data_IF_238964860138
#
_entry.id   IF_238964860138
#
_cell.length_a   1.000
_cell.length_b   1.000
_cell.length_c   1.000
_cell.angle_alpha   90.00
_cell.angle_beta   90.00
_cell.angle_gamma   90.00
#
_symmetry.space_group_name_H-M   'P 1'
#
loop_
_entity.id
_entity.type
_entity.pdbx_description
1 polymer ?
#
# COMPACT_ATOMS: atom_id res chain seq x y z
N UNK A 1 7.93 3.19 -13.51
CA UNK A 1 6.38 4.10 -13.81
C UNK A 1 5.43 3.58 -12.64
N UNK A 2 5.86 2.98 -11.66
CA UNK A 2 4.68 2.72 -10.39
C UNK A 2 4.12 4.23 -9.24
N UNK A 3 5.32 4.86 -9.82
CA UNK A 3 4.93 6.36 -9.00
C UNK A 3 4.39 7.44 -9.98
N UNK A 4 3.48 6.98 -11.46
CA UNK A 4 3.11 7.88 -11.86
C UNK A 4 1.27 8.28 -11.24
N UNK A 5 0.99 7.62 -10.72
CA UNK A 5 -0.44 7.94 -9.86
C UNK A 5 -0.57 9.16 -9.02
N UNK A 6 0.87 9.01 -8.11
CA UNK A 6 1.11 9.71 -7.20
C UNK A 6 1.15 11.47 -8.35
N UNK A 7 2.41 11.39 -9.05
CA UNK A 7 2.34 12.67 -9.90
C UNK A 7 1.02 13.12 -10.70
N UNK A 8 -0.04 12.68 -10.79
CA UNK A 8 -1.49 13.08 -11.68
C UNK A 8 -2.44 12.82 -10.62
N UNK A 9 -2.39 13.28 -8.96
CA UNK A 9 -3.44 13.22 -8.46
C UNK A 9 -3.56 14.63 -8.29
N UNK A 10 -3.02 15.44 -8.81
CA UNK A 10 -3.42 16.72 -8.80
C UNK A 10 -3.65 17.60 -9.93
N UNK A 11 -3.85 16.61 -10.93
CA UNK A 11 -4.61 16.56 -12.58
C UNK A 11 -5.35 16.32 -12.82
N UNK A 12 -5.71 14.56 -12.04
CA UNK A 12 -7.00 14.14 -11.93
C UNK A 12 -7.21 13.94 -10.43
N UNK A 13 -8.01 15.26 -10.76
CA UNK A 13 -8.42 15.22 -8.87
C UNK A 13 -8.96 14.62 -7.91
N UNK A 14 -9.95 13.58 -8.97
CA UNK A 14 -11.13 12.52 -8.42
C UNK A 14 -9.79 11.07 -7.94
N UNK A 15 -8.55 11.26 -8.50
CA UNK A 15 -7.55 10.39 -7.99
C UNK A 15 -7.03 9.69 -6.70
N UNK A 16 -7.23 11.59 -6.29
CA UNK A 16 -6.51 11.70 -4.69
C UNK A 16 -7.08 10.72 -3.61
N UNK A 17 -8.59 10.43 -3.46
CA UNK A 17 -8.91 9.64 -2.33
C UNK A 17 -8.83 8.07 -2.52
N UNK A 18 -8.14 8.08 -3.74
CA UNK A 18 -7.70 6.51 -4.07
C UNK A 18 -6.47 6.13 -3.90
N UNK A 19 -5.79 7.05 -3.31
CA UNK A 19 -4.38 6.17 -2.63
C UNK A 19 -4.37 5.73 -1.22
N UNK A 20 -5.41 5.83 -0.42
CA UNK A 20 -5.61 5.62 1.10
C UNK A 20 -7.22 5.16 1.12
N UNK A 21 -7.34 4.68 2.92
CA UNK A 21 -8.76 4.53 3.10
C UNK A 21 -8.54 4.92 4.25
N UNK A 22 -9.94 6.10 4.91
CA UNK A 22 -9.89 6.57 6.28
C UNK A 22 -10.33 5.48 6.69
N UNK A 23 -10.09 4.52 8.02
CA UNK A 23 -10.85 4.22 8.93
C UNK A 23 -11.34 5.34 10.73
N UNK A 24 -12.29 4.67 11.27
CA UNK A 24 -12.37 4.90 12.05
C UNK A 24 -11.61 5.19 13.42
N UNK A 25 -11.01 6.31 14.28
CA UNK A 25 -10.07 6.40 15.51
C UNK A 25 -9.93 5.31 15.96
N UNK A 26 -9.29 4.81 16.40
CA UNK A 26 -8.51 3.96 17.60
C UNK A 26 -9.06 2.48 17.17
N UNK A 27 -10.18 2.24 16.48
CA UNK A 27 -11.08 1.48 15.88
C UNK A 27 -10.31 -0.05 15.19
N UNK A 28 -8.90 0.11 14.89
CA UNK A 28 -8.10 -1.04 14.42
C UNK A 28 -8.52 -1.92 13.80
N UNK A 29 -9.80 -1.71 12.88
CA UNK A 29 -10.52 -2.52 12.07
C UNK A 29 -10.77 -2.03 10.35
N UNK A 30 -10.84 -2.87 9.77
CA UNK A 30 -10.99 -1.92 8.37
C UNK A 30 -12.69 -3.01 7.95
N UNK A 31 -13.72 -1.91 7.22
CA UNK A 31 -15.06 -2.30 6.42
C UNK A 31 -15.05 -2.39 5.59
N UNK A 32 -15.04 -2.60 4.30
CA UNK A 32 -15.54 -1.95 2.69
C UNK A 32 -16.34 -1.18 2.82
N UNK A 33 -17.67 -1.55 3.25
CA UNK A 33 -18.56 -0.62 3.62
C UNK A 33 -18.87 0.60 4.05
N UNK A 34 -18.17 0.54 5.31
CA UNK A 34 -17.98 1.52 6.58
C UNK A 34 -16.81 2.77 5.68
N UNK A 35 -15.75 2.24 5.54
CA UNK A 35 -14.54 2.66 5.20
C UNK A 35 -14.31 3.38 3.69
N UNK A 36 -14.65 2.28 2.84
CA UNK A 36 -14.32 2.53 1.52
C UNK A 36 -15.20 3.87 0.74
N UNK A 37 -14.98 5.16 0.71
CA UNK A 37 -15.45 6.15 0.41
C UNK A 37 -14.60 7.43 0.30
N UNK A 38 -14.81 8.57 -0.32
CA UNK A 38 -14.49 9.88 -0.23
C UNK A 38 -14.82 10.35 0.87
N UNK A 39 -14.17 12.04 0.71
CA UNK A 39 -14.23 12.84 1.98
C UNK A 39 -16.34 13.26 1.77
N UNK A 40 -16.39 13.34 0.23
CA UNK A 40 -18.06 13.44 0.26
C UNK A 40 -18.71 12.33 -0.24
N UNK A 41 -18.35 11.15 0.77
CA UNK A 41 -18.96 10.04 1.70
C UNK A 41 -19.43 8.76 -0.28
N UNK A 42 -18.76 8.96 -1.26
CA UNK A 42 -19.01 8.50 -2.45
C UNK A 42 -18.65 7.20 -2.31
N UNK A 43 -19.24 5.60 -1.92
CA UNK A 43 -18.76 4.79 -1.92
C UNK A 43 -17.48 4.33 -2.73
N UNK A 44 -16.72 2.94 -2.68
CA UNK A 44 -15.79 2.89 -3.65
C UNK A 44 -14.54 3.76 -3.89
N UNK A 45 -14.59 4.91 -3.51
CA UNK A 45 -13.19 5.89 -3.71
C UNK A 45 -12.70 5.66 -2.54
N UNK A 46 -12.12 4.28 -2.22
CA UNK A 46 -10.56 4.60 -1.84
C UNK A 46 -9.74 3.11 -2.39
N UNK A 47 -8.45 3.26 -1.84
CA UNK A 47 -7.61 2.44 -2.62
C UNK A 47 -7.80 1.02 -2.88
N UNK A 48 -8.76 0.12 -1.91
CA UNK A 48 -9.44 -1.13 -2.25
C UNK A 48 -10.44 -0.96 -3.45
N UNK A 49 -11.17 0.04 -3.32
CA UNK A 49 -12.37 -0.08 -4.50
C UNK A 49 -11.54 0.31 -5.58
N UNK A 50 -10.49 1.25 -6.13
CA UNK A 50 -9.61 1.17 -6.75
C UNK A 50 -8.92 0.08 -7.40
N UNK A 51 -8.30 -0.73 -6.44
CA UNK A 51 -7.91 -2.06 -6.75
C UNK A 51 -9.28 -2.65 -7.81
N UNK A 52 -10.27 -3.10 -7.11
CA UNK A 52 -11.19 -3.57 -7.96
C UNK A 52 -11.47 -3.10 -9.09
N UNK A 53 -12.01 -1.80 -9.67
CA UNK A 53 -12.08 -0.96 -10.33
C UNK A 53 -11.15 -1.03 -11.40
N UNK A 54 -9.79 -1.11 -11.40
CA UNK A 54 -8.60 -1.16 -12.12
C UNK A 54 -8.07 -2.67 -12.72
N UNK A 55 -8.34 -3.91 -11.49
CA UNK A 55 -8.73 -4.98 -11.78
C UNK A 55 -9.30 -5.47 -13.36
N UNK A 56 -10.49 -4.71 -12.54
CA UNK A 56 -11.79 -4.97 -13.47
C UNK A 56 -11.89 -4.36 -14.83
N UNK A 57 -11.18 -3.39 -14.99
CA UNK A 57 -10.76 -3.03 -16.39
C UNK A 57 -9.69 -3.52 -17.29
N UNK A 58 -8.39 -4.11 -16.54
CA UNK A 58 -7.87 -4.83 -16.80
C UNK A 58 -7.94 -6.37 -17.43
N UNK A 59 -9.16 -7.26 -16.76
CA UNK A 59 -9.81 -8.02 -17.01
C UNK A 59 -10.35 -8.02 -18.54
N UNK A 60 -10.84 -6.68 -19.48
CA UNK A 60 -11.19 -6.55 -20.80
C UNK A 60 -9.93 -6.67 -21.90
N UNK A 61 -9.01 -6.41 -21.25
CA UNK A 61 -7.96 -6.15 -22.44
C UNK A 61 -8.45 -7.71 -23.10
N UNK A 62 -8.18 -8.71 -22.96
CA UNK A 62 -8.65 -9.56 -23.57
C UNK A 62 -9.95 -10.05 -24.35
N UNK A 63 -10.92 -9.26 -23.90
CA UNK A 63 -12.47 -9.11 -24.95
C UNK A 63 -12.13 -7.77 -25.53
N UNK A 64 -11.52 -6.77 -25.66
CA UNK A 64 -11.71 -5.55 -26.58
C UNK A 64 -10.45 -5.83 -27.88
N UNK A 65 -10.28 -7.23 -27.78
CA UNK A 65 -9.50 -7.29 -28.91
C UNK A 65 -10.91 -7.56 -30.28
N UNK A 66 -11.89 -8.09 -29.45
CA UNK A 66 -13.12 -8.47 -30.13
C UNK A 66 -14.26 -7.37 -30.12
N UNK A 67 -14.65 -6.35 -29.33
CA UNK A 67 -15.30 -5.49 -29.09
C UNK A 67 -14.80 -3.95 -29.03
N UNK A 68 -14.95 -2.68 -30.05
CA UNK A 68 -14.65 -2.06 -30.37
C UNK A 68 -15.24 -0.88 -29.11
N UNK A 69 -15.84 -1.45 -28.34
CA UNK A 69 -16.37 -0.72 -27.22
C UNK A 69 -15.83 -0.86 -25.78
N UNK A 70 -14.80 -0.73 -25.71
CA UNK A 70 -13.85 -0.45 -24.33
C UNK A 70 -13.05 1.03 -24.33
N UNK A 71 -13.73 2.06 -23.55
CA UNK A 71 -13.23 3.23 -23.34
C UNK A 71 -12.17 3.51 -22.19
N UNK A 72 -11.82 2.26 -21.75
CA UNK A 72 -10.83 2.38 -20.54
C UNK A 72 -9.38 2.35 -21.28
N UNK A 73 -8.42 3.53 -20.85
CA UNK A 73 -7.48 3.54 -20.90
C UNK A 73 -6.40 2.19 -20.11
N UNK A 74 -6.18 1.56 -20.36
CA UNK A 74 -5.71 0.18 -20.10
C UNK A 74 -4.11 0.55 -19.12
N UNK A 75 -3.41 1.57 -20.38
CA UNK A 75 -2.36 2.12 -19.31
C UNK A 75 -2.16 2.56 -18.76
N UNK A 76 -3.18 3.16 -17.83
CA UNK A 76 -3.16 3.71 -16.86
C UNK A 76 -4.18 2.83 -16.26
N UNK A 77 -4.60 1.94 -16.25
CA UNK A 77 -5.06 1.49 -15.61
C UNK A 77 -4.10 -0.15 -15.08
N UNK A 78 -3.34 -0.25 -15.69
CA UNK A 78 -1.73 -0.84 -14.78
C UNK A 78 -0.97 -0.07 -14.17
N UNK A 79 -1.12 0.99 -14.64
CA UNK A 79 -0.16 2.13 -13.52
C UNK A 79 -0.65 1.90 -12.51
N UNK A 80 -1.90 2.38 -12.06
CA UNK A 80 -2.85 2.75 -11.06
C UNK A 80 -3.01 1.41 -10.18
N UNK A 81 -3.00 0.27 -10.64
CA UNK A 81 -3.58 -0.90 -10.34
C UNK A 81 -2.25 -1.55 -9.72
N UNK A 82 -0.86 -0.93 -10.46
CA UNK A 82 0.06 -1.58 -9.63
C UNK A 82 0.94 -0.40 -9.00
N UNK A 83 0.58 0.85 -8.56
CA UNK A 83 0.60 1.87 -7.26
C UNK A 83 -0.24 1.98 -5.96
N UNK A 84 -1.38 1.41 -6.71
CA UNK A 84 -2.52 1.11 -5.41
C UNK A 84 -2.11 -0.30 -4.93
N UNK A 85 -1.76 -1.53 -5.30
CA UNK A 85 -1.35 -2.32 -4.47
C UNK A 85 -0.25 -2.41 -3.49
N UNK A 86 0.68 -1.31 -3.84
CA UNK A 86 1.83 -0.56 -3.36
C UNK A 86 0.96 0.39 -2.51
N UNK A 87 0.09 1.33 -2.91
CA UNK A 87 -0.18 1.66 -1.77
C UNK A 87 -0.97 1.22 -0.35
N UNK A 88 -1.97 0.37 -1.00
CA UNK A 88 -2.80 -0.54 0.26
C UNK A 88 -1.96 -1.32 1.13
N UNK A 89 -0.68 -1.65 0.64
CA UNK A 89 0.43 -2.74 1.86
C UNK A 89 1.28 -1.28 2.60
N UNK A 90 0.99 -0.45 2.38
CA UNK A 90 1.78 0.70 3.58
C UNK A 90 0.71 1.08 4.92
N UNK A 91 1.32 0.56 5.68
CA UNK A 91 0.02 0.12 7.15
C UNK A 91 -0.68 1.59 7.01
N UNK A 92 0.01 2.94 7.32
CA UNK A 92 -0.56 4.60 7.55
C UNK A 92 -1.28 4.86 6.18
N UNK A 93 -1.83 4.46 4.43
CA UNK A 93 -2.82 4.79 3.91
C UNK A 93 -3.64 4.13 4.49
N UNK A 94 -3.85 2.96 5.18
CA UNK A 94 -4.96 2.50 5.86
C UNK A 94 -5.22 3.06 7.11
N UNK A 95 -5.29 4.29 7.65
CA UNK A 95 -4.85 4.46 8.98
C UNK A 95 -6.00 5.59 9.48
N UNK A 96 -6.08 6.32 10.39
CA UNK A 96 -7.66 7.42 11.34
C UNK A 96 -7.39 8.10 10.33
N UNK A 97 -8.83 8.59 10.27
CA UNK A 97 -9.41 9.67 9.83
C UNK A 97 -8.87 10.92 10.71
N UNK A 98 -9.01 11.20 11.76
CA UNK A 98 -8.64 12.10 12.58
C UNK A 98 -6.85 12.26 12.10
N UNK A 99 -6.44 11.80 12.09
CA UNK A 99 -4.59 12.54 12.03
C UNK A 99 -4.20 12.16 10.22
N UNK A 100 -5.00 12.29 9.74
CA UNK A 100 -5.41 11.85 8.01
C UNK A 100 -4.37 10.73 7.74
N UNK A 101 -4.35 9.71 8.48
CA UNK A 101 -3.50 8.64 8.57
C UNK A 101 -1.84 9.15 8.80
N UNK A 102 -2.35 9.61 10.14
CA UNK A 102 -0.83 10.21 10.93
C UNK A 102 0.06 11.23 10.28
N UNK A 103 -0.48 11.89 8.77
CA UNK A 103 -0.30 12.98 8.40
C UNK A 103 0.00 14.55 9.43
N UNK A 104 -0.97 14.31 10.35
CA UNK A 104 -0.61 14.92 11.12
C UNK A 104 -0.49 15.59 12.98
N UNK A 105 0.74 13.83 12.68
CA UNK A 105 1.04 13.40 13.92
C UNK A 105 3.08 13.69 13.55
N UNK A 106 3.11 15.30 13.88
CA UNK A 106 4.60 15.57 14.00
C UNK A 106 5.71 14.85 14.71
N UNK A 107 6.55 14.27 13.89
CA UNK A 107 7.68 13.47 14.97
C UNK A 107 9.15 14.13 14.37
N UNK A 108 10.24 13.50 15.16
CA UNK A 108 11.88 13.54 14.50
C UNK A 108 12.16 12.17 14.36
N UNK A 109 12.31 12.60 12.68
CA UNK A 109 13.33 11.08 12.19
C UNK A 109 14.95 11.37 12.84
N UNK A 110 15.53 10.75 13.62
CA UNK A 110 16.74 11.18 14.21
C UNK A 110 16.76 12.59 14.66
N UNK A 111 17.56 13.29 13.98
CA UNK A 111 17.58 14.68 14.09
C UNK A 111 16.82 15.86 12.71
N UNK A 112 16.02 14.87 12.03
CA UNK A 112 15.28 15.40 11.06
C UNK A 112 13.61 16.14 11.82
N UNK A 113 12.66 17.00 11.75
CA UNK A 113 11.68 16.96 11.86
C UNK A 113 10.71 16.62 10.18
N UNK A 114 9.68 15.94 10.37
CA UNK A 114 8.91 14.92 9.41
C UNK A 114 7.53 15.03 10.15
N UNK A 115 6.73 14.18 9.63
CA UNK A 115 5.63 13.38 9.89
C UNK A 115 5.55 11.98 9.96
N UNK A 116 4.88 11.36 10.86
CA UNK A 116 4.91 9.98 11.29
C UNK A 116 4.39 9.32 9.64
N UNK A 117 2.91 9.36 8.77
CA UNK A 117 3.10 9.03 7.88
C UNK A 117 4.54 8.70 6.91
N UNK A 118 5.26 9.95 6.72
CA UNK A 118 6.71 10.01 5.98
C UNK A 118 7.80 9.12 6.35
N UNK A 119 7.28 8.81 7.42
CA UNK A 119 8.61 8.12 8.44
C UNK A 119 7.85 6.83 7.84
N UNK A 120 6.83 6.00 7.35
CA UNK A 120 6.94 4.70 6.87
C UNK A 120 6.64 4.94 5.33
N UNK A 121 6.69 6.14 4.52
CA UNK A 121 6.35 6.28 3.05
C UNK A 121 8.05 5.83 3.09
N UNK A 122 9.15 6.77 3.60
CA UNK A 122 10.15 6.91 3.17
C UNK A 122 11.21 6.46 4.14
N UNK A 123 11.19 6.77 5.48
CA UNK A 123 12.41 6.97 6.26
C UNK A 123 12.75 5.85 6.63
N UNK A 124 12.18 4.83 6.70
CA UNK A 124 12.61 3.88 7.30
C UNK A 124 13.53 2.91 6.26
N UNK A 125 12.49 3.02 5.16
CA UNK A 125 13.25 2.80 3.84
C UNK A 125 14.78 3.20 3.71
N UNK A 126 14.82 4.45 3.21
CA UNK A 126 15.97 5.60 3.47
C UNK A 126 17.31 5.15 3.93
N UNK A 127 16.47 5.16 5.41
CA UNK A 127 17.46 4.69 6.60
C UNK A 127 18.32 3.04 6.54
N UNK A 128 17.38 2.34 6.38
CA UNK A 128 17.47 0.82 5.82
C UNK A 128 18.59 0.78 4.68
N UNK A 129 18.56 1.29 3.71
CA UNK A 129 19.40 1.51 2.59
C UNK A 129 20.78 1.59 2.64
N UNK A 130 20.78 2.76 3.11
CA UNK A 130 21.88 3.94 3.66
C UNK A 130 22.69 2.65 4.47
N UNK A 131 21.84 1.93 5.54
CA UNK A 131 22.61 1.15 7.04
C UNK A 131 23.15 0.00 6.11
N UNK A 132 22.64 -0.73 5.38
CA UNK A 132 22.65 -2.12 5.20
C UNK A 132 22.69 -2.57 3.96
N UNK A 133 22.95 -1.60 3.36
CA UNK A 133 22.88 -1.62 1.11
C UNK A 133 23.73 -0.68 0.63
N UNK A 134 24.37 -0.27 1.41
CA UNK A 134 25.31 0.81 0.60
C UNK A 134 24.67 2.05 -0.69
N UNK A 135 23.62 2.06 0.18
CA UNK A 135 22.67 3.46 -0.42
C UNK A 135 22.43 3.12 -1.93
N UNK A 136 21.63 1.41 -2.12
CA UNK A 136 21.70 0.76 -3.16
C UNK A 136 19.98 0.17 -2.99
N UNK A 137 19.45 0.75 -3.86
CA UNK A 137 17.49 -0.02 -3.86
C UNK A 137 17.65 -1.37 -4.22
N UNK A 138 18.48 -1.54 -5.16
CA UNK A 138 18.61 -2.47 -6.15
C UNK A 138 19.10 -4.23 -4.94
N UNK A 139 20.01 -3.70 -3.89
CA UNK A 139 20.47 -4.68 -3.22
C UNK A 139 19.01 -4.45 -1.76
N UNK A 140 18.77 -3.65 -1.50
CA UNK A 140 17.40 -3.92 -1.32
C UNK A 140 16.64 -5.01 -1.59
N UNK A 141 16.21 -4.72 -2.72
CA UNK A 141 15.22 -5.51 -3.65
C UNK A 141 15.80 -7.04 -4.10
N UNK A 142 16.75 -7.31 -3.79
CA UNK A 142 17.45 -8.80 -3.60
C UNK A 142 17.57 -9.47 -2.51
N UNK A 143 17.86 -8.54 -1.28
CA UNK A 143 17.85 -9.05 0.16
C UNK A 143 15.78 -9.27 0.57
N UNK A 144 15.10 -8.43 -0.44
CA UNK A 144 13.76 -8.88 0.10
C UNK A 144 13.34 -10.34 -0.61
N UNK A 145 13.42 -10.43 -2.51
CA UNK A 145 13.62 -11.50 -3.22
C UNK A 145 13.86 -12.66 -2.11
N UNK A 146 15.29 -12.35 -1.82
CA UNK A 146 15.73 -13.75 -0.80
C UNK A 146 14.85 -14.29 0.41
N UNK A 147 14.22 -13.10 0.97
CA UNK A 147 13.35 -13.53 1.90
C UNK A 147 12.38 -14.70 0.90
N UNK A 148 11.83 -13.82 0.17
CA UNK A 148 10.75 -14.66 -0.21
C UNK A 148 10.46 -15.76 -0.64
N UNK A 149 11.77 -16.53 -1.08
CA UNK A 149 12.52 -17.60 -1.55
C UNK A 149 12.86 -17.90 -0.34
N UNK A 150 12.95 -18.01 0.39
CA UNK A 150 13.75 -18.26 2.11
C UNK A 150 12.78 -18.22 3.45
N UNK A 151 13.04 -17.11 4.04
CA UNK A 151 12.47 -17.29 5.63
C UNK A 151 10.91 -16.85 4.93
N UNK A 152 10.01 -16.52 4.38
CA UNK A 152 8.99 -16.33 3.52
C UNK A 152 8.53 -17.50 2.93
N UNK A 153 8.88 -18.29 2.01
CA UNK A 153 8.99 -19.07 1.17
C UNK A 153 7.50 -20.05 1.62
N UNK A 154 6.71 -20.62 2.84
CA UNK A 154 5.68 -20.92 3.51
C UNK A 154 4.48 -20.23 3.32
N UNK A 155 5.07 -18.72 3.56
CA UNK A 155 4.15 -17.88 3.62
C UNK A 155 3.62 -17.08 1.92
N UNK A 156 4.17 -17.06 1.06
CA UNK A 156 3.81 -16.91 -0.14
C UNK A 156 2.87 -17.35 -0.42
N UNK A 157 2.36 -18.45 -0.70
CA UNK A 157 1.35 -19.51 -1.18
C UNK A 157 -0.09 -18.83 -0.60
N UNK A 158 0.19 -18.26 0.63
CA UNK A 158 -0.71 -17.50 1.54
C UNK A 158 -1.11 -16.18 1.16
N UNK A 159 0.15 -15.74 0.87
CA UNK A 159 -0.33 -14.08 0.25
C UNK A 159 -1.01 -14.17 -1.27
N UNK A 160 -0.15 -15.03 -2.54
CA UNK A 160 -0.74 -15.26 -3.64
C UNK A 160 -2.29 -15.65 -3.57
N UNK A 161 -2.96 -15.91 -2.52
CA UNK A 161 -4.09 -16.88 -2.50
C UNK A 161 -5.37 -15.98 -2.11
N UNK A 162 -5.85 -15.64 -3.15
CA UNK A 162 -7.34 -14.74 -3.14
C UNK A 162 -8.40 -15.86 -3.28
N UNK A 163 -9.46 -15.55 -2.33
CA UNK A 163 -10.81 -16.98 -2.31
C UNK A 163 -11.00 -16.83 -3.91
N UNK A 164 -10.98 -17.98 -4.01
CA UNK A 164 -11.49 -18.89 -4.97
C UNK A 164 -11.94 -18.04 -6.30
N UNK A 165 -13.14 -17.61 -6.08
CA UNK A 165 -13.67 -16.47 -7.30
C UNK A 165 -13.13 -15.07 -7.45
N UNK A 166 -12.09 -14.65 -6.87
CA UNK A 166 -11.61 -13.25 -6.90
C UNK A 166 -10.37 -13.28 -7.39
N UNK A 167 -10.78 -12.28 -8.23
CA UNK A 167 -9.17 -11.83 -9.09
C UNK A 167 -8.05 -11.17 -8.21
N UNK A 168 -8.63 -10.31 -7.23
CA UNK A 168 -7.53 -9.71 -6.45
C UNK A 168 -8.69 -9.76 -4.66
N UNK A 169 -8.10 -9.22 -3.84
CA UNK A 169 -8.36 -9.32 -2.70
C UNK A 169 -7.95 -8.57 -1.57
N UNK A 170 -8.60 -6.89 -1.69
CA UNK A 170 -7.40 -5.85 -1.29
C UNK A 170 -8.16 -5.56 0.02
N UNK A 171 -9.54 -6.33 0.82
CA UNK A 171 -10.20 -5.74 1.52
C UNK A 171 -8.89 -6.51 2.47
N UNK A 172 -8.09 -7.66 2.35
CA UNK A 172 -7.17 -8.61 3.12
C UNK A 172 -6.53 -7.67 3.13
N UNK A 173 -5.66 -6.92 1.86
CA UNK A 173 -4.51 -6.22 2.72
C UNK A 173 -4.89 -5.20 3.29
N UNK A 174 -6.13 -4.25 3.47
CA UNK A 174 -6.64 -3.37 4.48
C UNK A 174 -6.57 -3.86 5.63
N UNK A 175 -7.05 -4.40 5.99
CA UNK A 175 -7.26 -5.14 7.38
C UNK A 175 -5.67 -5.86 7.98
N UNK A 176 -4.92 -6.26 6.76
CA UNK A 176 -3.49 -6.15 7.80
C UNK A 176 -2.65 -4.98 7.80
N UNK A 177 -3.44 -3.69 6.93
CA UNK A 177 -2.31 -2.77 7.11
C UNK A 177 -2.85 -2.14 8.46
N UNK A 178 -4.36 -1.96 8.42
CA UNK A 178 -4.73 -1.04 9.56
C UNK A 178 -4.54 -1.55 11.31
N UNK A 179 -4.57 -3.13 10.83
CA UNK A 179 -3.66 -3.82 12.38
C UNK A 179 -2.58 -3.42 12.16
N UNK A 180 -1.48 -3.25 11.28
CA UNK A 180 -0.19 -2.82 11.10
C UNK A 180 -0.13 -1.47 11.98
N UNK A 181 -0.59 -0.46 11.20
CA UNK A 181 -0.89 1.00 11.74
C UNK A 181 -0.88 0.94 13.36
N UNK A 182 -1.76 0.06 13.68
CA UNK A 182 -1.89 0.08 15.12
C UNK A 182 -1.08 -0.54 16.20
N UNK A 183 -0.62 -1.61 15.68
CA UNK A 183 0.42 -2.54 16.23
C UNK A 183 2.14 -1.71 16.44
N UNK A 184 2.03 -1.45 14.63
CA UNK A 184 3.30 -0.87 15.11
C UNK A 184 3.89 0.41 14.65
N UNK A 185 2.78 1.11 13.85
CA UNK A 185 2.98 2.53 13.03
C UNK A 185 2.78 4.02 14.39
N UNK A 186 1.93 3.44 14.79
CA UNK A 186 1.70 4.50 16.05
C UNK A 186 1.70 3.82 17.29
N UNK A 187 1.83 3.01 17.77
CA UNK A 187 2.54 2.15 19.01
C UNK A 187 3.63 3.20 19.49
N UNK A 188 3.31 3.18 20.54
CA UNK A 188 3.80 3.97 21.37
C UNK A 188 5.04 6.02 20.51
N UNK A 189 4.39 5.81 19.80
CA UNK A 189 3.91 7.58 18.83
C UNK A 189 3.14 8.69 19.81
N UNK A 190 3.74 9.37 20.28
CA UNK A 190 2.95 10.48 20.27
C UNK A 190 3.58 12.46 19.29
N UNK A 191 2.67 12.85 19.51
CA UNK A 191 3.63 14.25 18.59
C UNK A 191 4.39 14.93 19.21
N UNK A 192 5.77 15.71 18.52
CA UNK A 192 7.31 15.06 18.81
C UNK A 192 8.10 14.36 19.47
N UNK A 193 7.69 13.15 19.78
CA UNK A 193 8.35 12.05 19.29
C UNK A 193 9.40 12.23 18.57
N UNK A 194 10.88 11.36 19.22
CA UNK A 194 11.94 11.42 18.34
C UNK A 194 12.31 9.79 18.22
N UNK A 195 11.70 9.31 17.34
CA UNK A 195 11.97 8.16 16.25
C UNK A 195 13.66 7.84 16.06
N UNK A 196 14.56 6.75 16.45
CA UNK A 196 15.56 6.87 16.48
C UNK A 196 15.47 5.24 16.28
N UNK A 197 17.24 4.51 16.61
CA UNK A 197 17.34 3.26 16.70
C UNK A 197 15.99 1.90 17.12
N UNK A 198 15.52 1.91 18.21
CA UNK A 198 14.43 1.62 18.90
C UNK A 198 13.44 1.02 17.86
N UNK A 199 12.93 2.87 17.36
CA UNK A 199 11.72 2.65 16.33
C UNK A 199 12.17 1.56 14.92
N UNK A 200 13.41 2.13 14.65
CA UNK A 200 13.59 1.87 13.24
C UNK A 200 13.82 0.52 13.19
N UNK A 201 14.64 -0.45 14.26
CA UNK A 201 15.42 -1.59 14.36
C UNK A 201 13.42 -2.58 14.22
N UNK A 202 12.70 -2.28 15.40
CA UNK A 202 11.65 -2.76 15.86
C UNK A 202 10.69 -3.02 14.53
N UNK A 203 10.31 -1.95 13.93
CA UNK A 203 9.42 -1.53 12.61
C UNK A 203 10.16 -1.98 11.16
N UNK A 204 11.23 -1.88 10.85
CA UNK A 204 11.82 -1.77 9.51
C UNK A 204 11.59 -3.49 9.42
N UNK A 205 11.87 -4.21 9.69
CA UNK A 205 10.96 -6.23 9.46
C UNK A 205 9.45 -6.04 8.95
N UNK A 206 8.63 -5.07 9.73
CA UNK A 206 7.18 -5.12 8.96
C UNK A 206 7.28 -4.48 8.03
N UNK A 207 8.15 -3.18 7.45
CA UNK A 207 8.00 -2.54 6.34
C UNK A 207 8.80 -3.54 5.04
N UNK A 208 9.54 -4.53 5.22
CA UNK A 208 9.99 -5.20 4.38
C UNK A 208 9.22 -6.32 3.88
N UNK A 209 8.28 -6.76 5.01
CA UNK A 209 7.33 -7.34 4.80
C UNK A 209 6.22 -7.01 4.00
N UNK A 210 6.23 -6.02 4.13
CA UNK A 210 4.71 -4.86 3.65
C UNK A 210 5.37 -4.99 1.97
N UNK A 211 6.41 -4.91 1.95
CA UNK A 211 7.10 -4.42 0.24
C UNK A 211 6.56 -6.03 -0.06
N UNK A 212 7.28 -6.83 0.51
CA UNK A 212 7.45 -7.99 -0.06
C UNK A 212 6.03 -8.37 -0.65
N UNK A 213 4.94 -8.53 0.29
CA UNK A 213 3.31 -8.57 -0.21
C UNK A 213 2.85 -8.16 -0.93
N UNK A 214 3.52 -6.45 -0.90
CA UNK A 214 2.83 -6.29 -2.05
C UNK A 214 3.19 -6.37 -3.60
N UNK A 215 4.47 -6.46 -3.60
CA UNK A 215 4.93 -7.24 -5.15
C UNK A 215 4.55 -8.77 -5.11
N UNK A 216 4.39 -9.50 -4.27
CA UNK A 216 3.79 -11.10 -4.46
C UNK A 216 2.60 -10.93 -5.20
N UNK A 217 1.62 -9.85 -3.87
CA UNK A 217 0.38 -9.92 -4.64
C UNK A 217 0.02 -9.18 -6.23
N UNK A 218 0.83 -8.23 -6.59
CA UNK A 218 0.75 -7.42 -7.49
C UNK A 218 1.17 -8.54 -8.61
N UNK A 219 1.78 -9.22 -8.51
CA UNK A 219 2.62 -10.36 -9.35
C UNK A 219 1.23 -11.17 -9.09
N UNK A 220 0.53 -12.30 -8.58
CA UNK A 220 -0.27 -12.55 -8.59
C UNK A 220 -1.59 -12.41 -8.51
N UNK A 221 -1.84 -11.08 -8.93
CA UNK A 221 -3.05 -10.08 -9.30
C UNK A 221 -2.94 -10.45 -10.79
N UNK A 222 -1.52 -9.30 -11.18
CA UNK A 222 -1.58 -9.62 -12.75
C UNK A 222 -1.36 -10.52 -13.51
N UNK A 223 -0.74 -11.69 -12.82
CA UNK A 223 -0.77 -13.34 -13.36
C UNK A 223 -2.35 -14.11 -13.62
N UNK A 224 -3.49 -13.68 -12.57
CA UNK A 224 -4.74 -13.97 -12.78
C UNK A 224 -5.78 -13.34 -13.89
N UNK A 225 -5.47 -11.87 -13.95
CA UNK A 225 -6.18 -11.00 -15.20
C UNK A 225 -5.24 -11.46 -16.22
N UNK A 226 -4.22 -11.80 -16.66
CA UNK A 226 -3.76 -12.60 -18.01
C UNK A 226 -3.56 -13.48 -17.75
N UNK A 227 -3.96 -14.21 -17.57
CA UNK A 227 -3.93 -15.92 -17.49
C UNK A 227 -4.84 -16.86 -18.22
#
# INVERSE_FOLDING_TARGET
MCSWADRVKFRYHWSSPLHYIDTPDSLCTYQYNRDCKDEDGEKGRCVAGAINNYTDQLLSYRTSIFSQANQYNLTEALLFLSHFIGDIHQPLHVGFTSDRGANTIDVHWYRRKTVLHHVWDNSIIETSEERFYDASVDDLITAIQRNITGPWEDQVPKWEKCSLNKTTCPDIYASESIKAACEWACKDVSEDSVLEDDYFLSRYPVVNKRLAQGGVRLAATLNRIFS
#
